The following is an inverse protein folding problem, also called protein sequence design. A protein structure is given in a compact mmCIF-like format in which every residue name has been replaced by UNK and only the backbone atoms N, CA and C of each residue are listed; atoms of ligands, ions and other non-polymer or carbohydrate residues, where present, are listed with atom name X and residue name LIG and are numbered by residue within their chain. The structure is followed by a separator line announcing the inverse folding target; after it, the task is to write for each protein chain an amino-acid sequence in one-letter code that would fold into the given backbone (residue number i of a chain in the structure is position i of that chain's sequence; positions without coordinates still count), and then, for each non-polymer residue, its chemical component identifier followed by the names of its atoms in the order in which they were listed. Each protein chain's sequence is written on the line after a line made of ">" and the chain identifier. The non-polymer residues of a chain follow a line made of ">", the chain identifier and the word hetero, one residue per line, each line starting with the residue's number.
data_IF_476159289663
#
_entry.id   IF_476159289663
#
_cell.length_a   1.000
_cell.length_b   1.000
_cell.length_c   1.000
_cell.angle_alpha   90.00
_cell.angle_beta   90.00
_cell.angle_gamma   90.00
#
_symmetry.space_group_name_H-M   'P 1'
#
loop_
_entity.id
_entity.type
_entity.pdbx_description
1 polymer ?
#
# COMPACT_ATOMS: atom_id res chain seq x y z
N UNK A 1 48.77 25.54 -18.43
CA UNK A 1 48.76 26.68 -17.91
C UNK A 1 48.53 27.72 -19.30
N UNK A 2 47.04 28.00 -19.23
CA UNK A 2 46.70 28.82 -20.21
C UNK A 2 45.52 29.21 -19.64
N UNK A 3 45.38 30.48 -19.27
CA UNK A 3 44.36 31.97 -19.29
C UNK A 3 43.31 31.59 -19.65
N UNK A 4 42.67 31.68 -18.55
CA UNK A 4 41.23 32.71 -18.22
C UNK A 4 41.61 33.29 -19.49
N UNK A 5 39.83 33.21 -20.08
CA UNK A 5 39.47 34.32 -21.03
C UNK A 5 37.86 34.27 -19.95
N UNK A 6 37.75 35.77 -19.95
CA UNK A 6 36.53 36.28 -18.93
C UNK A 6 35.11 35.97 -20.17
N UNK A 7 34.04 35.96 -19.88
CA UNK A 7 33.00 35.92 -20.40
C UNK A 7 32.07 35.99 -19.52
N UNK A 8 31.97 37.38 -18.91
CA UNK A 8 30.36 37.60 -18.07
C UNK A 8 29.33 38.07 -18.83
N UNK A 9 28.40 36.32 -19.06
CA UNK A 9 26.94 36.80 -19.25
C UNK A 9 26.55 37.07 -17.94
N UNK A 10 25.83 37.67 -17.91
CA UNK A 10 24.38 38.26 -16.80
C UNK A 10 23.28 37.20 -17.55
N UNK A 11 23.46 35.69 -16.87
CA UNK A 11 22.20 34.98 -17.44
C UNK A 11 21.25 35.10 -16.16
N UNK A 12 20.21 36.66 -16.01
CA UNK A 12 19.29 35.81 -15.23
C UNK A 12 18.02 35.62 -16.17
N UNK A 13 17.40 34.72 -15.37
CA UNK A 13 15.95 34.09 -15.83
C UNK A 13 15.04 35.67 -15.83
N UNK A 14 13.75 34.96 -16.22
CA UNK A 14 12.72 36.19 -16.09
C UNK A 14 11.98 36.89 -14.94
N UNK A 15 12.95 36.35 -13.72
CA UNK A 15 12.77 36.74 -12.09
C UNK A 15 13.46 37.09 -11.67
N UNK A 16 14.65 37.76 -12.39
CA UNK A 16 15.84 37.99 -11.86
C UNK A 16 16.85 37.27 -11.00
N UNK A 17 16.82 35.86 -11.14
CA UNK A 17 17.40 34.64 -10.41
C UNK A 17 18.85 34.68 -11.50
N UNK A 18 19.98 34.83 -10.95
CA UNK A 18 21.42 34.16 -11.67
C UNK A 18 21.21 32.94 -11.59
N UNK A 19 20.91 32.19 -13.00
CA UNK A 19 20.87 31.10 -13.44
C UNK A 19 22.52 30.27 -13.54
N UNK A 20 23.29 29.91 -12.31
CA UNK A 20 24.95 29.51 -12.60
C UNK A 20 23.93 28.09 -13.87
N UNK A 21 24.81 28.11 -14.52
CA UNK A 21 24.92 27.45 -15.58
C UNK A 21 24.64 25.93 -15.64
N UNK A 22 23.44 24.81 -15.50
CA UNK A 22 23.00 23.70 -15.04
C UNK A 22 23.90 23.08 -15.81
N UNK A 23 25.00 22.89 -14.53
CA UNK A 23 25.98 21.65 -15.07
C UNK A 23 25.30 19.95 -15.52
N UNK A 24 25.79 20.06 -16.85
CA UNK A 24 25.27 18.82 -17.57
C UNK A 24 25.04 18.14 -16.83
N UNK A 25 24.00 17.05 -16.34
CA UNK A 25 24.13 16.32 -15.93
C UNK A 25 24.43 15.01 -16.04
N UNK A 26 24.88 14.43 -15.21
CA UNK A 26 26.14 13.22 -15.58
C UNK A 26 24.78 11.82 -15.88
N UNK A 27 24.49 11.03 -16.54
CA UNK A 27 23.92 9.96 -16.45
C UNK A 27 24.48 8.86 -15.45
N UNK A 28 24.08 8.51 -13.88
CA UNK A 28 24.91 7.67 -13.29
C UNK A 28 24.44 6.44 -13.54
N UNK A 29 23.04 6.27 -14.03
CA UNK A 29 23.13 4.98 -14.12
C UNK A 29 21.61 4.97 -15.21
N UNK A 30 22.00 3.91 -16.24
CA UNK A 30 20.51 3.53 -17.16
C UNK A 30 20.46 1.88 -17.06
N UNK A 31 18.70 1.84 -17.28
CA UNK A 31 18.61 0.68 -17.12
C UNK A 31 19.02 -0.36 -18.52
N UNK A 32 19.91 -1.74 -18.04
CA UNK A 32 20.76 -2.57 -18.84
C UNK A 32 19.34 -3.79 -19.40
N UNK A 33 17.73 -3.55 -19.11
CA UNK A 33 16.89 -4.96 -19.22
C UNK A 33 15.88 -4.07 -20.63
N UNK A 34 15.40 -4.99 -21.38
CA UNK A 34 14.98 -4.98 -22.67
C UNK A 34 13.62 -5.13 -22.27
N UNK A 35 13.30 -6.25 -20.82
CA UNK A 35 11.75 -6.80 -20.99
C UNK A 35 11.42 -5.70 -21.21
N UNK A 36 9.52 -5.37 -21.27
CA UNK A 36 8.66 -4.33 -21.24
C UNK A 36 7.81 -3.97 -19.61
N UNK A 37 8.49 -3.03 -18.82
CA UNK A 37 8.47 -2.99 -17.46
C UNK A 37 6.23 -2.73 -17.44
N UNK A 38 5.59 -3.46 -16.40
CA UNK A 38 4.45 -2.83 -16.15
C UNK A 38 3.91 -1.74 -16.90
N UNK A 39 4.15 -1.18 -15.99
CA UNK A 39 4.18 1.05 -16.83
C UNK A 39 4.24 1.06 -18.41
N UNK A 40 5.12 0.47 -19.15
CA UNK A 40 5.40 0.35 -20.62
C UNK A 40 4.26 0.07 -21.37
N UNK A 41 4.21 -1.33 -20.58
CA UNK A 41 2.83 -2.41 -20.94
C UNK A 41 1.69 -1.57 -21.37
N UNK A 42 1.31 -1.34 -19.65
CA UNK A 42 -0.14 0.18 -19.68
C UNK A 42 0.24 1.05 -20.72
N UNK A 43 1.77 1.90 -20.94
CA UNK A 43 1.38 2.85 -21.59
C UNK A 43 0.38 2.70 -23.10
N UNK A 44 1.66 1.21 -23.25
CA UNK A 44 0.92 0.79 -25.25
C UNK A 44 -0.58 0.70 -25.37
N UNK A 45 -1.32 -0.10 -23.97
CA UNK A 45 -2.63 -0.55 -23.74
C UNK A 45 -3.21 1.03 -24.39
N UNK A 46 -2.93 2.22 -23.67
CA UNK A 46 -3.35 3.36 -24.18
C UNK A 46 -3.03 4.12 -25.27
N UNK A 47 -1.99 4.27 -25.45
CA UNK A 47 -1.55 4.48 -26.61
C UNK A 47 -2.43 3.63 -28.15
N UNK A 48 -2.38 2.79 -28.41
CA UNK A 48 -3.27 1.44 -29.12
C UNK A 48 -4.75 2.22 -28.77
N UNK A 49 -5.24 2.41 -27.46
CA UNK A 49 -6.58 2.35 -27.51
C UNK A 49 -6.78 4.10 -27.99
N UNK A 50 -6.36 5.27 -27.54
CA UNK A 50 -6.78 6.76 -27.58
C UNK A 50 -6.22 6.84 -29.25
N UNK A 51 -5.12 6.31 -29.45
CA UNK A 51 -4.34 6.22 -30.76
C UNK A 51 -3.71 8.10 -30.78
N UNK A 52 -2.72 7.58 -29.44
CA UNK A 52 -1.98 8.38 -28.76
C UNK A 52 -0.61 7.80 -28.97
N UNK A 53 0.98 8.71 -29.12
CA UNK A 53 2.05 8.70 -29.29
C UNK A 53 2.93 9.22 -27.90
N UNK A 54 3.72 8.37 -26.91
CA UNK A 54 4.09 9.06 -26.11
C UNK A 54 5.59 9.11 -26.04
N UNK A 55 6.38 9.96 -26.57
CA UNK A 55 8.00 10.15 -27.07
C UNK A 55 8.85 9.99 -25.50
N UNK A 56 8.22 10.22 -24.53
CA UNK A 56 8.99 10.15 -23.40
C UNK A 56 7.78 9.54 -22.24
N UNK A 57 8.84 9.30 -20.95
CA UNK A 57 7.82 9.36 -19.18
C UNK A 57 6.94 10.38 -19.28
N UNK A 58 7.42 11.74 -19.33
CA UNK A 58 6.78 12.73 -19.16
C UNK A 58 5.59 13.12 -20.27
N UNK A 59 5.64 12.93 -21.61
CA UNK A 59 4.42 12.72 -21.92
C UNK A 59 3.39 12.49 -21.71
N UNK A 60 3.75 10.87 -21.03
CA UNK A 60 2.77 10.12 -20.74
C UNK A 60 1.99 10.77 -19.39
N UNK A 61 2.98 11.15 -18.28
CA UNK A 61 2.81 11.70 -16.95
C UNK A 61 1.54 13.02 -17.40
N UNK A 62 2.48 13.88 -18.34
CA UNK A 62 1.41 15.08 -18.94
C UNK A 62 0.01 14.24 -18.96
N UNK A 63 -0.01 13.77 -19.91
CA UNK A 63 -1.40 13.33 -20.71
C UNK A 63 -1.66 12.85 -18.87
N UNK A 64 -1.62 11.73 -18.60
CA UNK A 64 -2.14 10.77 -17.22
C UNK A 64 -2.51 12.11 -15.94
N UNK A 65 -2.22 13.00 -16.50
CA UNK A 65 -2.91 14.55 -15.58
C UNK A 65 -4.10 14.76 -15.31
N UNK A 66 -3.64 15.66 -16.81
CA UNK A 66 -4.72 16.08 -17.80
C UNK A 66 -6.17 15.40 -18.07
N UNK A 67 -5.86 13.81 -17.97
CA UNK A 67 -6.72 13.10 -18.72
C UNK A 67 -6.93 11.98 -17.08
N UNK A 68 -7.05 12.20 -16.41
CA UNK A 68 -6.88 11.67 -14.81
C UNK A 68 -8.11 10.84 -14.76
N UNK A 69 -9.16 11.23 -14.99
CA UNK A 69 -10.67 9.88 -15.58
C UNK A 69 -10.21 8.90 -15.60
N UNK A 70 -9.77 9.10 -17.29
CA UNK A 70 -9.62 8.03 -18.20
C UNK A 70 -8.99 7.26 -17.95
N UNK A 71 -7.42 7.82 -17.25
CA UNK A 71 -6.17 7.20 -16.57
C UNK A 71 -6.87 6.01 -15.85
N UNK A 72 -7.49 6.53 -14.35
CA UNK A 72 -8.01 5.67 -13.68
C UNK A 72 -9.15 4.67 -13.97
N UNK A 73 -9.66 4.92 -15.26
CA UNK A 73 -10.64 3.86 -15.87
C UNK A 73 -9.78 3.23 -16.12
N UNK A 74 -8.58 3.06 -17.31
CA UNK A 74 -7.81 2.02 -17.62
C UNK A 74 -7.11 1.41 -16.87
N UNK A 75 -6.63 2.32 -15.73
CA UNK A 75 -5.55 0.90 -14.34
C UNK A 75 -6.85 0.10 -13.99
N UNK A 76 -7.99 0.55 -13.64
CA UNK A 76 -9.16 -0.38 -12.99
C UNK A 76 -9.06 -1.33 -13.96
N UNK A 77 -9.24 -1.35 -15.46
CA UNK A 77 -9.11 -2.30 -16.52
C UNK A 77 -8.06 -3.06 -16.88
N UNK A 78 -7.16 -2.66 -16.18
CA UNK A 78 -5.46 -3.30 -16.30
C UNK A 78 -5.44 -3.68 -15.28
N UNK A 79 -5.52 -3.69 -14.37
CA UNK A 79 -5.46 -4.77 -13.29
C UNK A 79 -6.49 -5.21 -12.81
N UNK A 80 -7.18 -5.97 -13.74
CA UNK A 80 -8.87 -7.05 -13.59
C UNK A 80 -9.68 -6.93 -12.25
N UNK A 81 -9.26 -5.89 -11.43
CA UNK A 81 -10.43 -5.86 -10.36
C UNK A 81 -11.75 -6.77 -10.07
N UNK A 82 -11.84 -7.65 -9.43
CA UNK A 82 -12.54 -8.91 -9.02
C UNK A 82 -13.71 -7.55 -8.17
N UNK A 83 -14.86 -7.58 -9.08
CA UNK A 83 -16.01 -6.28 -8.61
C UNK A 83 -17.64 -7.62 -8.29
N UNK A 84 -18.36 -7.29 -7.21
CA UNK A 84 -19.13 -7.65 -6.65
C UNK A 84 -20.36 -6.39 -8.01
N UNK A 85 -20.19 -5.22 -7.70
CA UNK A 85 -20.60 -4.41 -8.35
C UNK A 85 -19.97 -3.28 -9.21
N UNK A 86 -19.90 -3.27 -10.03
CA UNK A 86 -19.44 -2.33 -11.41
C UNK A 86 -19.60 -0.62 -10.70
N UNK A 87 -18.40 -0.16 -11.03
CA UNK A 87 -18.62 1.18 -10.92
C UNK A 87 -19.31 2.38 -12.06
N UNK A 88 -20.37 3.18 -11.44
CA UNK A 88 -21.31 3.97 -11.84
C UNK A 88 -20.36 5.12 -12.35
N UNK A 89 -19.18 6.02 -12.21
CA UNK A 89 -18.53 6.70 -12.11
C UNK A 89 -17.14 6.99 -11.50
N UNK A 90 -16.10 7.18 -12.50
CA UNK A 90 -14.79 6.75 -11.57
C UNK A 90 -14.33 8.02 -10.57
N UNK A 91 -14.91 9.01 -11.29
CA UNK A 91 -14.26 10.53 -10.12
C UNK A 91 -16.01 11.02 -10.08
N UNK A 92 -16.26 11.48 -8.76
CA UNK A 92 -17.19 13.07 -8.67
C UNK A 92 -16.36 13.63 -7.19
N UNK A 93 -16.31 15.10 -7.89
CA UNK A 93 -16.05 16.41 -6.90
C UNK A 93 -17.34 16.48 -6.21
N UNK A 94 -17.30 16.54 -4.88
CA UNK A 94 -18.26 16.57 -3.98
C UNK A 94 -17.96 18.24 -3.32
N UNK A 95 -17.27 18.48 -3.50
CA UNK A 95 -16.95 19.91 -2.42
C UNK A 95 -15.47 20.42 -2.90
N UNK A 96 -15.48 21.62 -2.50
CA UNK A 96 -14.14 22.48 -2.36
C UNK A 96 -12.88 21.80 -2.00
N UNK A 97 -12.87 21.30 -1.12
CA UNK A 97 -11.63 20.41 -0.31
C UNK A 97 -11.05 19.57 -1.32
N UNK A 98 -9.85 18.83 -0.98
CA UNK A 98 -9.31 18.07 -1.47
C UNK A 98 -9.74 16.66 -0.94
N UNK A 99 -10.27 16.47 0.40
CA UNK A 99 -10.95 15.59 0.45
C UNK A 99 -12.20 15.16 -0.10
N UNK A 100 -12.90 15.82 -0.82
CA UNK A 100 -14.66 16.34 -0.62
C UNK A 100 -14.35 15.55 -2.15
N UNK A 101 -13.76 14.20 -2.85
CA UNK A 101 -13.76 13.26 -4.09
C UNK A 101 -13.85 12.06 -3.26
N UNK A 102 -14.73 11.21 -4.05
CA UNK A 102 -15.04 10.21 -4.19
C UNK A 102 -14.94 9.47 -5.53
N UNK A 103 -14.15 8.15 -5.56
CA UNK A 103 -13.68 7.31 -6.49
C UNK A 103 -14.28 6.12 -7.16
N UNK A 104 -14.68 6.06 -8.01
CA UNK A 104 -14.99 4.45 -8.43
C UNK A 104 -16.88 4.00 -7.78
N UNK A 105 -17.56 5.28 -7.55
CA UNK A 105 -18.99 5.47 -7.30
C UNK A 105 -19.39 4.33 -7.24
N UNK A 106 -20.34 3.78 -6.76
CA UNK A 106 -21.41 2.42 -6.55
C UNK A 106 -20.49 1.40 -7.00
N UNK A 107 -19.05 0.99 -7.26
CA UNK A 107 -18.94 -0.39 -7.13
C UNK A 107 -18.52 -0.76 -5.76
N UNK A 108 -18.43 -2.07 -5.92
CA UNK A 108 -18.20 -3.12 -4.56
C UNK A 108 -17.29 -3.82 -4.94
N UNK A 109 -16.36 -4.04 -3.58
CA UNK A 109 -15.36 -4.48 -3.90
C UNK A 109 -14.54 -5.41 -2.49
N UNK A 110 -13.93 -6.14 -2.74
CA UNK A 110 -13.10 -6.52 -1.41
C UNK A 110 -11.39 -6.97 -1.56
N UNK A 111 -11.03 -6.70 -1.35
CA UNK A 111 -9.55 -6.40 -0.91
C UNK A 111 -9.02 -7.52 -0.83
N UNK A 112 -9.29 -8.41 -0.02
CA UNK A 112 -8.33 -9.91 0.69
C UNK A 112 -9.00 -10.88 -1.01
N UNK A 113 -10.31 -10.44 -1.30
CA UNK A 113 -11.22 -11.42 -2.77
C UNK A 113 -9.44 -10.88 -3.74
N UNK A 114 -9.68 -9.82 -4.29
CA UNK A 114 -8.91 -9.47 -5.45
C UNK A 114 -7.28 -9.67 -4.55
N UNK A 115 -6.73 -9.84 -4.05
CA UNK A 115 -5.66 -10.26 -3.60
C UNK A 115 -5.25 -11.94 -3.29
N UNK A 116 -6.49 -12.47 -3.11
CA UNK A 116 -6.43 -13.97 -2.53
C UNK A 116 -6.85 -14.75 -3.97
N UNK A 117 -7.41 -13.56 -4.94
CA UNK A 117 -7.89 -14.58 -6.46
C UNK A 117 -6.75 -15.60 -6.83
N UNK A 118 -5.43 -15.71 -6.74
CA UNK A 118 -4.92 -17.01 -6.62
C UNK A 118 -5.03 -17.75 -6.07
N UNK A 119 -5.08 -18.83 -5.96
CA UNK A 119 -5.22 -20.42 -5.34
C UNK A 119 -4.86 -21.32 -5.62
N UNK A 120 -3.47 -21.30 -6.34
CA UNK A 120 -2.88 -22.67 -6.72
C UNK A 120 -1.13 -22.85 -6.02
N UNK A 121 -1.20 -23.49 -6.38
CA UNK A 121 0.77 -24.10 -5.23
C UNK A 121 1.65 -22.63 -5.82
N UNK A 122 1.60 -21.66 -6.67
CA UNK A 122 2.68 -20.85 -6.42
C UNK A 122 3.02 -20.30 -5.26
N UNK A 123 3.77 -20.22 -5.17
CA UNK A 123 4.60 -19.27 -4.18
C UNK A 123 4.20 -17.77 -3.64
N UNK A 124 3.39 -17.74 -3.30
CA UNK A 124 2.90 -16.25 -2.26
C UNK A 124 3.19 -15.64 -1.91
N UNK A 125 4.23 -16.27 -0.50
CA UNK A 125 4.63 -15.84 0.60
C UNK A 125 6.04 -16.33 1.19
N UNK A 126 7.04 -15.30 1.29
CA UNK A 126 8.14 -15.82 2.17
C UNK A 126 8.36 -15.40 3.51
N UNK A 127 8.58 -15.51 4.50
CA UNK A 127 8.91 -14.90 6.20
C UNK A 127 10.32 -15.74 6.27
N UNK A 128 10.60 -14.94 7.16
CA UNK A 128 11.82 -15.28 7.92
C UNK A 128 12.05 -14.73 9.25
N UNK A 129 12.47 -14.94 10.11
CA UNK A 129 13.26 -14.17 11.59
C UNK A 129 14.18 -14.44 11.93
N UNK A 130 14.83 -13.40 12.97
CA UNK A 130 16.07 -13.30 13.27
C UNK A 130 16.15 -14.59 14.44
N UNK A 131 15.64 -15.04 14.37
CA UNK A 131 15.84 -16.56 15.03
C UNK A 131 16.06 -17.48 14.66
N UNK A 132 16.29 -17.57 13.06
CA UNK A 132 16.27 -18.47 11.85
C UNK A 132 14.91 -19.31 11.35
N UNK A 133 14.12 -19.30 12.25
CA UNK A 133 12.96 -19.29 11.48
C UNK A 133 12.44 -19.13 10.24
N UNK A 134 11.94 -19.60 9.23
CA UNK A 134 12.27 -19.30 7.50
C UNK A 134 11.11 -20.40 7.17
N UNK A 135 10.37 -19.74 6.11
CA UNK A 135 9.81 -20.39 5.18
C UNK A 135 8.66 -19.54 4.25
N UNK A 136 8.25 -20.84 3.17
CA UNK A 136 7.39 -20.63 1.98
C UNK A 136 5.92 -20.68 2.30
N UNK A 137 5.13 -20.21 1.51
CA UNK A 137 3.75 -20.52 1.62
C UNK A 137 3.46 -20.40 -0.12
N UNK A 138 2.48 -21.76 -0.52
CA UNK A 138 1.59 -21.25 -1.85
C UNK A 138 0.50 -20.21 -1.46
N UNK A 139 -0.10 -19.61 -2.38
CA UNK A 139 -1.02 -19.06 -2.51
C UNK A 139 -2.36 -19.76 -1.82
N UNK A 140 -2.53 -20.91 -2.25
CA UNK A 140 -3.84 -22.02 -1.77
C UNK A 140 -3.69 -22.41 0.00
N UNK A 141 -2.09 -22.38 0.36
CA UNK A 141 -2.34 -22.30 1.87
C UNK A 141 -2.57 -20.85 2.63
N UNK A 142 -1.95 -19.93 1.66
CA UNK A 142 -2.02 -18.57 2.46
C UNK A 142 -3.83 -18.11 2.35
N UNK A 143 -4.52 -19.10 1.26
CA UNK A 143 -6.36 -18.39 1.38
C UNK A 143 -6.62 -19.64 2.63
N UNK A 144 -6.55 -20.97 2.59
CA UNK A 144 -6.57 -21.82 3.83
C UNK A 144 -6.95 -21.00 5.02
N UNK A 145 -4.86 -20.04 5.44
CA UNK A 145 -5.24 -20.01 6.89
C UNK A 145 -6.03 -18.42 7.55
N UNK A 146 -6.30 -17.70 5.88
CA UNK A 146 -7.19 -16.37 6.06
C UNK A 146 -8.37 -16.84 6.43
N UNK A 147 -9.02 -18.08 5.28
CA UNK A 147 -10.07 -17.83 5.86
C UNK A 147 -10.88 -18.94 6.99
N UNK A 148 -9.64 -19.88 7.98
CA UNK A 148 -9.90 -20.34 9.24
C UNK A 148 -9.92 -18.85 9.95
N UNK A 149 -9.17 -18.14 10.00
CA UNK A 149 -8.92 -16.33 10.51
C UNK A 149 -10.40 -15.61 10.42
N UNK A 150 -11.27 -15.69 9.39
CA UNK A 150 -12.45 -15.20 9.10
C UNK A 150 -13.17 -16.22 9.65
N UNK A 151 -13.54 -17.40 9.76
CA UNK A 151 -13.91 -18.21 10.39
C UNK A 151 -14.45 -17.77 12.05
N UNK A 152 -12.58 -17.69 12.77
CA UNK A 152 -12.69 -17.31 14.25
C UNK A 152 -13.50 -15.95 14.39
N UNK A 153 -12.92 -14.80 13.68
CA UNK A 153 -14.06 -13.69 13.89
C UNK A 153 -15.22 -13.51 13.69
N UNK A 154 -15.60 -13.85 12.57
CA UNK A 154 -17.56 -14.38 12.50
C UNK A 154 -17.71 -15.49 13.95
N UNK A 155 -16.87 -15.81 14.04
CA UNK A 155 -17.28 -17.17 15.48
C UNK A 155 -17.51 -15.87 16.92
N UNK A 156 -16.73 -14.98 16.60
CA UNK A 156 -16.36 -13.70 18.01
C UNK A 156 -17.46 -12.85 17.85
N UNK A 157 -18.63 -12.87 16.46
CA UNK A 157 -19.73 -11.97 16.25
C UNK A 157 -18.99 -10.51 15.52
N UNK A 158 -17.39 -10.74 14.50
CA UNK A 158 -17.39 -9.38 13.83
C UNK A 158 -17.86 -9.99 12.74
N UNK A 159 -17.82 -8.33 12.08
CA UNK A 159 -18.26 -8.64 10.60
C UNK A 159 -18.12 -7.07 10.25
N UNK A 160 -19.00 -6.64 8.96
CA UNK A 160 -18.81 -4.80 8.29
C UNK A 160 -18.77 -4.12 9.56
N UNK A 161 -17.94 -3.44 9.33
CA UNK A 161 -17.70 -2.27 10.06
C UNK A 161 -16.78 -2.07 11.65
N UNK A 162 -17.01 -3.93 11.83
CA UNK A 162 -16.21 -3.61 13.52
C UNK A 162 -14.77 -3.38 13.13
N UNK A 163 -13.98 -3.15 13.91
CA UNK A 163 -12.46 -2.79 14.08
C UNK A 163 -11.42 -3.58 15.36
N UNK A 164 -10.81 -4.09 14.56
CA UNK A 164 -9.76 -5.51 14.69
C UNK A 164 -8.23 -4.95 14.87
N UNK A 165 -7.88 -4.47 16.45
CA UNK A 165 -6.60 -4.22 16.50
C UNK A 165 -5.20 -5.16 16.30
N UNK A 166 -4.01 -5.07 16.16
CA UNK A 166 -3.19 -6.14 16.18
C UNK A 166 -2.00 -4.94 17.18
N UNK A 167 -1.52 -5.90 17.85
CA UNK A 167 -0.58 -5.57 18.50
C UNK A 167 0.52 -6.45 18.13
N UNK A 168 1.07 -6.65 16.93
CA UNK A 168 1.41 -7.71 16.69
C UNK A 168 2.98 -7.04 16.27
N UNK A 169 3.59 -8.26 15.19
CA UNK A 169 5.32 -7.80 14.60
C UNK A 169 4.91 -8.32 13.12
N UNK A 170 5.65 -7.98 12.07
CA UNK A 170 6.00 -8.13 10.80
C UNK A 170 6.19 -10.02 10.21
N UNK A 171 5.07 -10.48 11.34
CA UNK A 171 4.92 -11.80 10.90
C UNK A 171 3.86 -12.45 9.72
N UNK A 172 3.30 -13.73 9.25
CA UNK A 172 2.86 -14.04 8.49
C UNK A 172 1.26 -13.96 9.16
N UNK A 173 1.32 -14.30 10.50
CA UNK A 173 0.17 -14.22 11.21
C UNK A 173 -0.90 -12.98 11.37
N UNK A 174 -0.04 -11.14 11.05
CA UNK A 174 -0.20 -10.39 11.21
C UNK A 174 -0.97 -9.76 9.56
N UNK A 175 -0.36 -10.73 8.08
CA UNK A 175 -0.90 -10.73 7.03
C UNK A 175 -2.12 -11.42 7.41
N UNK A 176 -2.52 -12.85 8.46
CA UNK A 176 -3.65 -13.40 7.97
C UNK A 176 -4.79 -12.77 8.89
N UNK A 177 -4.33 -12.37 9.56
CA UNK A 177 -5.59 -11.42 10.63
C UNK A 177 -5.78 -10.24 9.25
N UNK A 178 -4.88 -9.43 8.88
CA UNK A 178 -5.29 -8.47 7.77
C UNK A 178 -6.29 -8.85 6.73
N UNK A 179 -5.71 -9.74 6.51
CA UNK A 179 -6.88 -10.39 4.86
C UNK A 179 -8.25 -10.84 5.48
N UNK A 180 -8.46 -11.81 6.96
CA UNK A 180 -9.39 -11.86 7.32
C UNK A 180 -10.24 -10.87 7.95
N UNK A 181 -9.57 -9.70 8.71
CA UNK A 181 -10.43 -9.01 8.78
C UNK A 181 -10.94 -7.92 7.49
N UNK A 182 -10.01 -7.86 6.66
CA UNK A 182 -10.88 -7.40 5.37
C UNK A 182 -11.72 -8.11 4.80
N UNK A 183 -11.57 -9.35 4.58
CA UNK A 183 -12.60 -10.20 3.86
C UNK A 183 -13.93 -10.31 4.26
N UNK A 184 -14.12 -9.79 5.66
CA UNK A 184 -15.51 -9.84 6.49
C UNK A 184 -15.85 -8.37 6.28
N UNK A 185 -15.01 -7.59 5.51
CA UNK A 185 -15.33 -6.18 6.12
C UNK A 185 -15.46 -5.30 7.51
N UNK A 186 -14.26 -5.78 8.12
CA UNK A 186 -13.94 -5.18 9.26
C UNK A 186 -12.67 -4.25 9.29
N UNK A 187 -12.79 -3.23 10.43
CA UNK A 187 -11.61 -2.53 10.24
C UNK A 187 -10.30 -2.87 10.81
N UNK A 188 -9.43 -3.25 9.63
CA UNK A 188 -7.92 -3.49 10.48
C UNK A 188 -7.52 -2.43 10.82
N UNK A 189 -6.51 -2.10 12.20
CA UNK A 189 -5.46 -1.31 12.41
C UNK A 189 -4.23 -2.11 13.60
N UNK A 190 -3.29 -1.62 13.45
CA UNK A 190 -2.34 -1.87 14.43
C UNK A 190 -1.39 -1.11 14.77
N UNK A 191 -0.57 -1.35 15.75
CA UNK A 191 0.15 -0.83 16.97
C UNK A 191 1.43 -1.69 16.99
N UNK A 192 2.84 -1.20 16.55
CA UNK A 192 3.57 -2.22 16.70
C UNK A 192 4.06 -2.53 18.18
N UNK A 193 4.35 -3.99 18.48
CA UNK A 193 4.72 -4.94 19.79
C UNK A 193 5.84 -3.84 20.34
N UNK A 194 7.02 -3.38 19.87
CA UNK A 194 8.15 -2.34 20.57
C UNK A 194 7.64 -1.15 20.90
N UNK A 195 6.71 -0.45 20.63
CA UNK A 195 6.57 0.97 20.76
C UNK A 195 5.53 0.62 22.58
N UNK A 196 6.31 1.82 23.27
CA UNK A 196 5.98 1.81 24.66
C UNK A 196 4.64 1.24 25.07
N UNK A 197 3.99 1.11 25.91
CA UNK A 197 2.77 0.48 26.39
C UNK A 197 1.68 1.11 26.39
N UNK A 198 2.17 2.41 26.40
CA UNK A 198 0.78 3.87 26.70
C UNK A 198 0.65 4.10 25.55
N UNK A 199 1.88 3.93 24.22
CA UNK A 199 1.72 4.85 23.18
C UNK A 199 0.63 4.17 22.35
N UNK A 200 1.15 2.05 22.51
CA UNK A 200 0.21 1.32 21.72
C UNK A 200 -1.32 1.24 22.36
N UNK A 201 -1.59 1.69 23.89
CA UNK A 201 -2.83 2.12 24.19
C UNK A 201 -3.64 3.01 23.20
N UNK A 202 -2.78 4.25 23.52
CA UNK A 202 -3.61 5.87 22.78
C UNK A 202 -3.84 4.95 21.43
N UNK A 203 -3.08 4.37 20.53
CA UNK A 203 -3.41 3.67 18.94
C UNK A 203 -4.65 3.29 19.15
N UNK A 204 -4.92 1.81 20.15
CA UNK A 204 -6.03 1.21 20.73
C UNK A 204 -6.95 2.06 20.53
N UNK A 205 -7.09 2.74 21.28
CA UNK A 205 -8.05 4.04 21.92
C UNK A 205 -8.97 5.03 21.21
N UNK A 206 -8.09 5.24 19.92
CA UNK A 206 -8.21 5.83 19.08
C UNK A 206 -9.12 5.08 17.68
N UNK A 207 -8.75 3.97 17.30
CA UNK A 207 -8.56 3.03 16.53
C UNK A 207 -10.45 2.33 17.53
N UNK A 208 -10.56 2.15 18.62
CA UNK A 208 -11.64 1.89 19.06
C UNK A 208 -11.78 0.33 19.10
N UNK A 209 -11.33 -0.76 19.00
CA UNK A 209 -11.32 -2.63 18.44
C UNK A 209 -12.51 -2.95 19.49
N UNK A 210 -13.22 -3.98 18.92
CA UNK A 210 -13.84 -4.77 19.54
C UNK A 210 -12.79 -6.24 20.51
N UNK A 211 -11.61 -6.32 19.17
CA UNK A 211 -10.58 -7.29 19.89
C UNK A 211 -9.28 -7.38 19.82
N UNK A 212 -8.42 -7.77 20.29
CA UNK A 212 -7.18 -7.19 20.07
C UNK A 212 -6.33 -8.39 19.99
N UNK A 213 -5.68 -8.96 18.70
CA UNK A 213 -4.49 -10.09 18.61
C UNK A 213 -3.42 -9.58 18.72
N UNK A 214 -2.49 -10.16 19.69
CA UNK A 214 -1.23 -9.94 20.24
C UNK A 214 -0.52 -10.99 19.87
N UNK A 215 0.75 -10.23 19.62
CA UNK A 215 1.84 -11.38 19.89
C UNK A 215 2.66 -11.34 21.04
N UNK A 216 2.85 -12.46 21.70
CA UNK A 216 3.18 -12.88 22.79
C UNK A 216 4.93 -12.69 22.97
N UNK A 217 5.94 -13.15 22.26
CA UNK A 217 7.12 -12.88 22.31
C UNK A 217 7.53 -12.61 20.89
N UNK A 218 8.50 -11.61 20.76
CA UNK A 218 9.29 -11.75 19.19
C UNK A 218 11.08 -11.42 20.01
N UNK A 219 11.66 -11.63 18.79
CA UNK A 219 13.34 -11.17 18.92
C UNK A 219 13.65 -10.02 17.75
N UNK A 220 14.10 -9.05 18.51
CA UNK A 220 14.58 -7.79 17.42
C UNK A 220 16.05 -7.05 18.33
N UNK A 221 16.79 -6.75 17.15
CA UNK A 221 18.25 -6.35 17.29
C UNK A 221 18.99 -7.22 18.21
N UNK A 222 19.15 -8.33 18.58
CA UNK A 222 19.53 -8.83 19.29
C UNK A 222 18.90 -9.32 20.57
N UNK A 223 17.42 -8.06 20.66
CA UNK A 223 16.99 -8.64 22.77
C UNK A 223 15.70 -9.02 21.93
N UNK A 224 15.32 -9.96 23.23
CA UNK A 224 14.34 -10.49 23.50
C UNK A 224 12.96 -9.05 24.34
N UNK A 225 11.96 -9.75 23.33
CA UNK A 225 10.41 -8.75 23.54
C UNK A 225 9.47 -9.64 24.18
N UNK A 226 8.89 -9.19 25.08
CA UNK A 226 7.52 -10.02 25.88
C UNK A 226 6.57 -9.16 25.33
N UNK A 227 5.86 -8.59 24.99
CA UNK A 227 4.69 -7.74 24.72
C UNK A 227 3.42 -8.46 25.51
N UNK A 228 3.04 -9.35 25.68
CA UNK A 228 1.91 -9.92 26.56
C UNK A 228 2.17 -9.49 27.60
N UNK A 229 3.25 -9.21 28.55
CA UNK A 229 3.47 -8.29 29.59
C UNK A 229 2.91 -7.14 29.72
N UNK A 230 2.72 -6.43 28.68
CA UNK A 230 2.51 -4.95 28.45
C UNK A 230 0.99 -4.86 27.83
N UNK A 231 0.04 -6.49 28.22
CA UNK A 231 -1.17 -6.21 27.06
C UNK A 231 -2.20 -5.99 28.06
N UNK A 232 -1.81 -5.75 29.66
CA UNK A 232 -2.50 -5.24 29.99
C UNK A 232 -2.62 -3.42 30.18
N UNK A 233 -2.15 -2.88 30.04
CA UNK A 233 -1.84 -1.51 29.77
C UNK A 233 -2.63 -1.20 28.55
N UNK A 234 -2.32 -2.11 27.43
CA UNK A 234 -2.69 -1.71 26.15
C UNK A 234 -4.10 -2.06 26.35
N UNK A 235 -5.08 -3.19 26.25
CA UNK A 235 -5.98 -3.46 26.49
C UNK A 235 -6.85 -2.62 27.63
N UNK A 236 -6.48 -1.51 28.12
CA UNK A 236 -7.42 -0.53 28.99
C UNK A 236 -8.26 0.32 28.14
N UNK A 237 -7.96 0.15 26.48
CA UNK A 237 -9.38 0.59 25.89
C UNK A 237 -10.74 0.08 26.20
N UNK A 238 -10.50 -1.66 26.76
CA UNK A 238 -12.19 -2.02 26.56
C UNK A 238 -12.48 -2.11 28.22
N UNK A 239 -11.99 -1.04 29.32
CA UNK A 239 -12.46 -1.14 30.55
C UNK A 239 -13.14 0.34 30.92
N UNK A 240 -13.84 0.73 29.76
CA UNK A 240 -14.83 2.16 29.51
C UNK A 240 -15.82 1.75 29.16
#
# INVERSE_FOLDING_TARGET
>A
MDLITNSNQNNLNQNGVKTYGIRKSTLIWNRKSQKLLGLERFQKIIEKKYNKHFDSYWDFHKWSIENFETLWKEMWNFFDFVTSKPYNQVFVKTGSCILDCQWFTGATLNIAENILRIRDNKMGLSYADELGNKGEMTYSEIFEEVKLYAAAFRKHGLGVGDRIAGYICNIKEALFAFLAAASIGAIWGAAMPYLGPRAASNMMKALNPKIIIAVDYFHFDEEEFFPIENLSIVAEVFQI
#
